data_IF_740643764432
#
_entry.id   IF_740643764432
#
_cell.length_a   1.000
_cell.length_b   1.000
_cell.length_c   1.000
_cell.angle_alpha   90.00
_cell.angle_beta   90.00
_cell.angle_gamma   90.00
#
_symmetry.space_group_name_H-M   'P 1'
#
loop_
_entity.id
_entity.type
_entity.pdbx_description
1 polymer ?
#
# COMPACT_ATOMS: atom_id res chain seq x y z
N UNK A 1 -65.94 -12.36 16.46
CA UNK A 1 -64.23 -12.64 16.39
C UNK A 1 -64.18 -11.47 14.83
N UNK A 2 -63.27 -10.70 15.62
CA UNK A 2 -63.16 -9.33 14.42
C UNK A 2 -62.35 -9.83 13.22
N UNK A 3 -62.76 -9.49 12.09
CA UNK A 3 -62.53 -8.94 10.54
C UNK A 3 -61.05 -8.51 10.68
N UNK A 4 -60.70 -7.70 11.79
CA UNK A 4 -59.44 -7.51 11.55
C UNK A 4 -58.07 -8.16 12.48
N UNK A 5 -58.36 -8.85 13.08
CA UNK A 5 -57.61 -9.77 13.18
C UNK A 5 -57.34 -10.70 11.85
N UNK A 6 -58.60 -11.28 11.00
CA UNK A 6 -58.29 -12.27 10.12
C UNK A 6 -57.27 -11.78 8.77
N UNK A 7 -57.38 -10.56 8.92
CA UNK A 7 -56.83 -9.73 7.99
C UNK A 7 -55.08 -9.41 8.29
N UNK A 8 -54.69 -9.47 9.54
CA UNK A 8 -53.32 -9.45 9.90
C UNK A 8 -52.55 -10.69 9.45
N UNK A 9 -53.70 -12.00 10.00
CA UNK A 9 -52.72 -13.41 9.58
C UNK A 9 -52.88 -13.44 8.40
N UNK A 10 -53.55 -13.28 7.18
CA UNK A 10 -53.94 -13.12 6.39
C UNK A 10 -52.46 -12.39 5.63
N UNK A 11 -52.08 -11.37 5.69
CA UNK A 11 -50.79 -10.15 5.70
C UNK A 11 -49.65 -10.79 6.04
N UNK A 12 -50.09 -11.45 7.30
CA UNK A 12 -48.45 -12.50 7.85
C UNK A 12 -48.13 -13.38 6.84
N UNK A 13 -49.35 -14.50 6.76
CA UNK A 13 -49.47 -15.26 5.33
C UNK A 13 -48.92 -15.20 4.56
N UNK A 14 -48.90 -13.95 4.41
CA UNK A 14 -48.72 -13.80 2.45
C UNK A 14 -47.71 -13.07 2.19
N UNK A 15 -46.89 -12.29 3.96
CA UNK A 15 -45.67 -12.05 3.87
C UNK A 15 -44.56 -13.10 4.35
N UNK A 16 -45.14 -14.24 4.47
CA UNK A 16 -44.49 -15.46 5.02
C UNK A 16 -44.62 -16.47 3.45
N UNK A 17 -44.82 -16.06 3.01
CA UNK A 17 -45.00 -16.51 1.44
C UNK A 17 -44.04 -16.46 0.75
N UNK A 18 -43.51 -15.05 0.58
CA UNK A 18 -42.92 -14.60 0.05
C UNK A 18 -41.21 -14.73 0.40
N UNK A 19 -41.09 -14.97 1.38
CA UNK A 19 -39.91 -16.08 1.34
C UNK A 19 -39.13 -17.01 1.25
N UNK A 20 -40.39 -17.79 0.67
CA UNK A 20 -39.62 -18.52 -0.59
C UNK A 20 -38.71 -17.85 -1.74
N UNK A 21 -37.53 -18.03 -1.55
CA UNK A 21 -36.38 -17.40 -2.28
C UNK A 21 -36.55 -18.99 -3.88
N UNK A 22 -36.69 -18.25 -4.81
CA UNK A 22 -37.18 -18.81 -5.97
C UNK A 22 -35.23 -18.58 -6.27
N UNK A 23 -34.56 -19.70 -6.48
CA UNK A 23 -33.37 -19.60 -7.02
C UNK A 23 -32.84 -19.04 -7.92
N UNK A 24 -32.52 -17.53 -8.21
CA UNK A 24 -32.86 -16.40 -8.77
C UNK A 24 -31.20 -16.88 -9.65
N UNK A 25 -31.70 -17.84 -10.64
CA UNK A 25 -30.89 -17.98 -11.99
C UNK A 25 -29.87 -16.93 -12.54
N UNK A 26 -29.17 -16.15 -11.78
CA UNK A 26 -27.97 -14.97 -12.44
C UNK A 26 -27.83 -15.31 -14.16
N UNK A 27 -28.33 -14.72 -15.12
CA UNK A 27 -27.48 -15.04 -16.38
C UNK A 27 -26.58 -13.61 -16.41
N UNK A 28 -25.22 -13.87 -16.97
CA UNK A 28 -24.36 -13.02 -17.05
C UNK A 28 -23.75 -13.00 -18.29
N UNK A 29 -23.49 -11.66 -18.80
CA UNK A 29 -22.96 -11.86 -20.24
C UNK A 29 -21.71 -11.30 -19.91
N UNK A 30 -20.13 -11.02 -21.15
CA UNK A 30 -18.78 -11.04 -20.79
C UNK A 30 -18.74 -9.61 -20.46
N UNK A 31 -19.26 -8.53 -20.74
CA UNK A 31 -19.31 -7.11 -20.26
C UNK A 31 -19.79 -7.21 -19.05
N UNK A 32 -20.96 -8.15 -18.23
CA UNK A 32 -21.16 -7.32 -17.20
C UNK A 32 -20.40 -8.25 -16.18
N UNK A 33 -20.11 -9.30 -16.33
CA UNK A 33 -18.87 -9.94 -15.77
C UNK A 33 -17.86 -9.36 -15.22
N UNK A 34 -17.25 -8.99 -16.43
CA UNK A 34 -15.91 -8.01 -16.44
C UNK A 34 -16.11 -6.43 -15.19
N UNK A 35 -17.55 -6.03 -15.73
CA UNK A 35 -17.71 -5.07 -15.07
C UNK A 35 -17.90 -5.55 -13.36
N UNK A 36 -18.56 -6.45 -13.32
CA UNK A 36 -18.69 -7.35 -11.70
C UNK A 36 -17.45 -7.44 -11.25
N UNK A 37 -16.34 -7.93 -11.58
CA UNK A 37 -15.27 -8.14 -11.07
C UNK A 37 -14.05 -6.92 -11.02
N UNK A 38 -14.43 -5.59 -11.63
CA UNK A 38 -14.09 -4.26 -11.48
C UNK A 38 -14.36 -4.07 -10.16
N UNK A 39 -16.24 -4.03 -10.20
CA UNK A 39 -16.61 -3.90 -8.78
C UNK A 39 -16.47 -4.13 -7.11
N UNK A 40 -16.71 -5.47 -7.16
CA UNK A 40 -16.85 -6.78 -6.60
C UNK A 40 -15.91 -7.64 -6.17
N UNK A 41 -14.88 -8.14 -7.03
CA UNK A 41 -13.45 -8.96 -6.89
C UNK A 41 -12.90 -8.39 -5.37
N UNK A 42 -12.07 -9.29 -5.06
CA UNK A 42 -11.45 -9.38 -4.19
C UNK A 42 -9.70 -8.10 -4.23
N UNK A 43 -9.63 -8.93 -5.92
CA UNK A 43 -8.42 -8.21 -6.54
C UNK A 43 -8.89 -6.84 -6.86
N UNK A 44 -10.32 -6.36 -7.07
CA UNK A 44 -10.27 -4.95 -7.37
C UNK A 44 -10.05 -4.13 -5.90
N UNK A 45 -10.61 -4.66 -4.97
CA UNK A 45 -10.52 -4.33 -3.59
C UNK A 45 -8.86 -3.93 -3.36
N UNK A 46 -8.17 -4.96 -3.49
CA UNK A 46 -6.72 -4.87 -3.39
C UNK A 46 -5.83 -3.66 -4.19
N UNK A 47 -6.32 -3.93 -5.29
CA UNK A 47 -5.98 -3.14 -6.31
C UNK A 47 -6.00 -1.56 -6.07
N UNK A 48 -7.49 -1.32 -5.77
CA UNK A 48 -7.67 0.10 -4.98
C UNK A 48 -7.43 0.37 -3.89
N UNK A 49 -6.63 -0.38 -3.21
CA UNK A 49 -5.92 -0.04 -2.16
C UNK A 49 -4.54 0.23 -1.95
N UNK A 50 -3.91 -0.49 -2.86
CA UNK A 50 -2.21 -0.27 -3.10
C UNK A 50 -2.39 0.43 -3.88
N UNK A 51 -3.20 1.79 -4.97
CA UNK A 51 -3.19 2.84 -5.51
C UNK A 51 -3.16 4.04 -4.66
N UNK A 52 -4.04 3.84 -3.48
CA UNK A 52 -4.42 4.80 -2.10
C UNK A 52 -3.43 4.89 -1.62
N UNK A 53 -3.13 3.97 -0.94
CA UNK A 53 -1.15 3.66 -0.28
C UNK A 53 -0.29 4.37 -1.53
N UNK A 54 -0.07 4.27 -2.40
CA UNK A 54 0.82 5.15 -3.21
C UNK A 54 0.37 6.48 -3.72
N UNK A 55 -0.89 6.71 -3.38
CA UNK A 55 -1.60 8.05 -3.54
C UNK A 55 -0.88 9.14 -1.63
N UNK A 56 -1.42 8.09 -0.81
CA UNK A 56 -0.72 8.86 0.11
C UNK A 56 0.90 9.04 0.31
N UNK A 57 1.66 8.08 -0.12
CA UNK A 57 2.85 8.21 0.19
C UNK A 57 3.15 9.65 -0.86
N UNK A 58 2.98 9.38 -2.05
CA UNK A 58 3.20 10.62 -2.84
C UNK A 58 2.52 12.18 -1.96
N UNK A 59 1.05 12.11 -1.44
CA UNK A 59 0.81 13.31 -0.50
C UNK A 59 1.71 13.46 0.48
N UNK A 60 2.17 12.93 1.28
CA UNK A 60 3.15 12.53 2.00
C UNK A 60 4.13 13.18 2.15
N UNK A 61 4.72 12.69 0.73
CA UNK A 61 6.23 13.46 0.37
C UNK A 61 5.89 14.76 0.07
N UNK A 62 4.54 15.19 -0.48
CA UNK A 62 4.49 16.84 -0.29
C UNK A 62 4.19 17.20 0.47
N UNK A 63 3.24 16.98 1.11
CA UNK A 63 3.07 17.64 2.85
C UNK A 63 4.49 17.41 3.21
N UNK A 64 5.68 17.01 3.53
CA UNK A 64 7.24 16.89 4.27
C UNK A 64 8.06 18.17 3.58
N UNK A 65 7.12 18.30 2.71
CA UNK A 65 7.49 19.74 2.13
C UNK A 65 7.25 21.30 2.45
N UNK A 66 6.33 21.20 3.41
CA UNK A 66 5.65 22.64 3.79
C UNK A 66 6.24 22.93 4.85
N UNK A 67 6.66 23.69 5.80
CA UNK A 67 6.75 24.28 7.03
C UNK A 67 6.06 22.96 8.16
N UNK A 68 6.58 22.71 9.10
CA UNK A 68 6.24 21.72 10.21
C UNK A 68 6.11 22.66 11.45
N UNK A 69 4.90 22.68 12.10
CA UNK A 69 5.05 23.56 13.27
C UNK A 69 4.88 22.01 14.36
N UNK A 70 5.72 21.85 15.47
CA UNK A 70 6.08 21.06 16.48
C UNK A 70 6.09 22.09 17.54
N UNK A 71 4.98 21.51 18.83
CA UNK A 71 5.14 21.63 20.06
C UNK A 71 5.90 20.55 20.94
N UNK A 72 7.26 21.10 21.47
CA UNK A 72 7.86 19.79 22.18
C UNK A 72 8.13 20.52 24.00
N UNK A 73 7.10 19.51 24.51
CA UNK A 73 6.66 19.72 25.86
C UNK A 73 7.52 19.13 27.01
N UNK A 74 8.38 19.36 28.05
CA UNK A 74 9.21 18.72 28.43
C UNK A 74 8.14 19.25 30.24
N UNK A 75 6.97 18.75 30.53
CA UNK A 75 6.38 19.33 31.86
C UNK A 75 7.23 18.88 32.97
N UNK A 76 8.14 17.72 33.21
CA UNK A 76 8.39 17.86 34.28
C UNK A 76 9.59 16.79 33.89
N UNK A 77 10.68 17.48 34.81
CA UNK A 77 12.25 16.85 34.54
C UNK A 77 13.03 16.93 36.14
N UNK A 78 13.07 16.19 36.86
CA UNK A 78 14.17 16.29 38.73
C UNK A 78 15.24 15.00 37.86
N UNK A 79 16.76 16.75 38.33
CA UNK A 79 17.23 16.11 38.28
C UNK A 79 18.16 15.85 39.60
N UNK A 80 19.21 14.76 39.82
CA UNK A 80 19.92 14.93 41.36
C UNK A 80 21.03 14.16 40.94
N UNK A 81 22.20 14.61 41.03
CA UNK A 81 23.58 14.43 40.74
C UNK A 81 24.39 14.76 41.66
N UNK A 82 26.14 14.39 41.70
CA UNK A 82 27.44 15.25 41.98
C UNK A 82 27.90 15.69 41.27
N UNK A 83 28.03 16.73 41.18
CA UNK A 83 29.07 17.53 40.24
C UNK A 83 30.03 18.32 40.85
N UNK A 84 31.11 18.33 40.13
CA UNK A 84 32.54 18.80 40.14
C UNK A 84 32.65 20.67 40.64
N UNK A 85 33.09 20.85 41.08
CA UNK A 85 32.42 22.82 41.20
C UNK A 85 34.22 22.99 41.65
N UNK A 86 35.00 24.28 41.52
CA UNK A 86 35.33 24.93 42.02
C UNK A 86 35.44 25.53 43.36
N UNK A 87 35.90 25.61 44.24
CA UNK A 87 35.32 26.27 45.42
C UNK A 87 36.59 27.40 45.84
N UNK A 88 36.45 28.61 45.45
CA UNK A 88 37.22 29.55 45.34
C UNK A 88 37.53 30.19 46.73
N UNK A 89 37.04 29.60 48.20
CA UNK A 89 37.27 29.79 49.41
C UNK A 89 38.34 28.67 49.59
N UNK A 90 38.68 27.79 49.54
CA UNK A 90 39.30 26.64 49.95
C UNK A 90 40.28 26.27 48.69
N UNK A 91 40.23 27.19 47.29
CA UNK A 91 41.08 26.52 46.19
C UNK A 91 40.70 25.47 45.78
N UNK A 92 39.88 24.78 45.58
CA UNK A 92 40.18 22.96 45.74
C UNK A 92 38.65 22.89 45.06
N UNK A 93 38.39 21.77 43.50
CA UNK A 93 37.97 21.19 43.42
C UNK A 93 36.65 20.22 44.35
N UNK A 94 35.70 20.53 44.81
CA UNK A 94 34.61 19.71 45.32
C UNK A 94 33.62 19.01 44.62
N UNK A 95 32.98 18.08 44.99
CA UNK A 95 31.89 17.35 44.46
C UNK A 95 30.69 17.84 45.41
N UNK A 96 30.16 18.62 44.58
CA UNK A 96 28.67 19.44 45.38
C UNK A 96 27.25 18.30 45.04
N UNK A 97 26.61 18.45 45.99
CA UNK A 97 25.26 17.95 44.82
C UNK A 97 24.51 18.93 44.45
N UNK A 98 24.04 18.50 43.58
CA UNK A 98 23.22 19.18 42.48
C UNK A 98 21.39 18.81 42.28
N UNK A 99 21.03 19.64 42.56
CA UNK A 99 19.32 19.01 42.53
C UNK A 99 18.39 20.34 41.75
N UNK A 100 17.88 19.90 40.85
CA UNK A 100 17.18 20.77 40.09
C UNK A 100 15.58 19.96 39.31
N UNK A 101 14.90 20.94 38.82
CA UNK A 101 14.03 20.51 38.70
C UNK A 101 13.77 21.67 37.37
N UNK A 102 13.37 21.02 36.47
CA UNK A 102 13.03 21.60 35.34
C UNK A 102 11.76 21.34 34.31
N UNK A 103 11.02 22.20 34.00
CA UNK A 103 9.79 22.27 32.95
C UNK A 103 10.23 23.38 32.11
N UNK A 104 9.77 23.09 30.68
CA UNK A 104 10.18 23.67 29.77
C UNK A 104 9.44 23.41 28.10
N UNK A 105 8.73 24.70 27.49
CA UNK A 105 8.16 23.87 26.09
C UNK A 105 8.59 24.74 25.09
N UNK A 106 9.19 24.17 23.60
CA UNK A 106 9.57 25.22 22.81
C UNK A 106 8.31 24.95 21.17
N UNK A 107 8.39 25.94 20.50
CA UNK A 107 7.37 25.81 19.48
C UNK A 107 8.06 26.22 18.24
N UNK A 108 8.65 25.01 17.52
CA UNK A 108 9.27 25.27 16.30
C UNK A 108 8.67 24.78 15.22
N UNK A 109 8.80 25.86 13.69
CA UNK A 109 8.49 25.97 12.76
C UNK A 109 9.67 24.94 11.28
N UNK A 110 9.69 24.21 11.63
CA UNK A 110 11.63 23.92 10.38
C UNK A 110 10.68 23.85 8.81
N UNK A 111 11.64 24.41 8.44
CA UNK A 111 11.34 24.18 6.40
C UNK A 111 12.41 23.93 5.95
N UNK A 112 12.07 22.90 5.27
CA UNK A 112 13.25 22.11 4.31
C UNK A 112 13.79 23.08 3.30
N UNK A 113 15.08 23.13 2.77
CA UNK A 113 15.47 23.74 1.56
C UNK A 113 16.44 22.49 0.74
N UNK A 114 15.57 22.68 -0.22
CA UNK A 114 15.94 21.18 -1.32
C UNK A 114 16.98 21.69 -1.94
N UNK A 115 17.34 22.75 -2.31
CA UNK A 115 18.39 22.94 -3.21
C UNK A 115 19.73 23.16 -2.54
N UNK A 116 20.27 23.25 -1.32
CA UNK A 116 20.97 23.08 -0.79
C UNK A 116 20.90 21.70 0.21
N UNK A 117 19.82 21.47 0.58
CA UNK A 117 19.96 20.07 1.72
C UNK A 117 19.72 20.44 3.05
N UNK A 118 19.31 21.72 3.66
CA UNK A 118 19.97 22.14 5.02
C UNK A 118 18.23 22.51 5.07
N UNK A 119 18.16 22.80 6.70
CA UNK A 119 16.75 23.03 7.33
C UNK A 119 17.02 24.72 7.59
N UNK A 120 16.33 25.62 7.15
CA UNK A 120 15.74 26.78 8.31
C UNK A 120 14.86 26.31 9.03
N UNK A 121 15.11 26.69 10.67
CA UNK A 121 14.23 26.34 11.93
C UNK A 121 13.59 28.11 12.23
N UNK A 122 12.44 28.30 13.02
CA UNK A 122 11.91 29.31 13.70
C UNK A 122 11.64 29.09 15.14
N UNK A 123 11.78 29.24 16.15
CA UNK A 123 11.77 28.82 17.20
C UNK A 123 11.54 29.70 18.27
N UNK A 124 10.73 29.35 19.37
CA UNK A 124 10.49 29.80 20.60
C UNK A 124 10.47 29.34 21.72
N UNK A 125 11.69 29.19 22.93
CA UNK A 125 10.77 28.92 23.87
C UNK A 125 10.91 29.21 25.23
N UNK A 126 10.42 28.77 26.45
CA UNK A 126 10.40 29.04 27.78
C UNK A 126 10.48 27.73 28.63
N UNK A 127 11.54 28.49 29.02
CA UNK A 127 12.31 27.27 30.37
C UNK A 127 11.53 27.86 31.95
N UNK A 128 11.26 26.81 32.99
CA UNK A 128 11.74 27.15 33.93
C UNK A 128 12.56 26.16 34.91
N UNK A 129 13.32 26.52 35.80
CA UNK A 129 14.35 25.53 36.35
C UNK A 129 14.27 26.23 37.84
N UNK A 130 14.42 25.23 38.90
CA UNK A 130 14.10 25.26 40.12
C UNK A 130 15.46 24.53 40.62
N UNK A 131 16.43 25.01 41.31
CA UNK A 131 17.41 24.75 41.92
C UNK A 131 17.08 24.45 43.34
N UNK A 132 17.59 23.44 44.11
CA UNK A 132 17.17 23.06 45.55
C UNK A 132 18.73 22.99 45.91
N UNK A 133 18.95 23.54 47.16
CA UNK A 133 20.48 23.71 48.13
C UNK A 133 20.31 24.43 48.94
N UNK A 134 21.28 25.10 49.74
CA UNK A 134 21.40 25.38 50.48
C UNK A 134 20.50 26.99 50.22
N UNK A 135 20.69 27.18 48.83
CA UNK A 135 19.76 28.58 48.84
C UNK A 135 18.84 27.62 47.58
N UNK A 136 17.98 27.87 47.50
CA UNK A 136 16.56 27.60 46.66
C UNK A 136 16.03 28.66 45.71
N UNK A 137 16.57 28.07 44.63
CA UNK A 137 15.77 29.69 43.81
C UNK A 137 15.04 29.27 42.80
N UNK A 138 14.36 30.07 41.83
CA UNK A 138 13.62 29.45 40.89
C UNK A 138 14.54 30.79 39.47
N UNK A 139 14.10 30.18 38.75
CA UNK A 139 14.44 30.93 36.98
C UNK A 139 14.13 30.55 35.77
N UNK A 140 13.64 31.73 35.25
CA UNK A 140 12.81 31.24 33.81
C UNK A 140 13.88 31.65 32.80
N UNK A 141 14.14 30.93 31.63
CA UNK A 141 15.11 31.00 30.36
C UNK A 141 13.68 31.21 29.24
N UNK A 142 14.04 32.36 29.07
CA UNK A 142 13.01 32.39 27.63
C UNK A 142 13.91 33.16 26.51
N UNK A 143 13.50 31.82 25.35
CA UNK A 143 14.14 32.33 23.80
C UNK A 143 12.33 33.01 23.05
N UNK A 144 12.07 34.37 22.65
CA UNK A 144 11.05 34.46 21.95
C UNK A 144 11.06 34.59 20.99
N UNK A 145 12.62 34.27 20.04
CA UNK A 145 12.28 34.38 18.95
C UNK A 145 13.55 34.05 18.67
N UNK A 146 14.06 32.68 17.60
CA UNK A 146 14.97 32.66 17.59
C UNK A 146 14.96 31.86 15.16
N UNK A 147 15.67 32.76 14.37
CA UNK A 147 16.01 32.61 13.11
C UNK A 147 17.75 31.61 12.76
N UNK A 148 17.04 30.22 12.77
CA UNK A 148 18.50 29.82 12.30
C UNK A 148 18.32 28.59 11.08
N UNK A 149 19.54 28.23 10.82
CA UNK A 149 19.93 27.45 9.82
C UNK A 149 20.86 26.30 9.69
N UNK A 150 20.51 25.21 9.36
CA UNK A 150 21.72 24.22 9.68
C UNK A 150 21.59 23.36 8.32
N UNK A 151 23.16 22.50 7.67
CA UNK A 151 23.23 22.30 6.56
C UNK A 151 24.66 21.37 6.84
N UNK A 152 24.38 20.43 6.27
CA UNK A 152 25.98 19.51 5.89
C UNK A 152 26.28 20.14 4.52
N UNK A 153 27.76 20.55 4.79
CA UNK A 153 28.25 21.56 3.82
C UNK A 153 28.73 20.60 2.43
N UNK A 154 28.98 19.00 3.24
CA UNK A 154 29.58 18.06 1.82
C UNK A 154 28.74 16.40 2.14
N UNK A 155 27.61 16.88 2.60
CA UNK A 155 26.71 15.46 2.90
C UNK A 155 25.72 15.35 1.79
N UNK A 156 24.88 14.29 2.00
CA UNK A 156 24.30 13.46 1.05
C UNK A 156 22.80 14.29 0.88
N UNK A 157 22.31 14.89 0.06
CA UNK A 157 21.06 15.62 -0.47
C UNK A 157 20.44 15.26 -0.89
N UNK A 158 19.40 14.66 0.74
CA UNK A 158 17.98 13.38 0.53
C UNK A 158 16.52 13.93 -0.25
N UNK A 159 16.32 15.42 -0.30
CA UNK A 159 15.46 16.16 -0.98
C UNK A 159 15.94 16.01 -2.30
N UNK A 160 17.11 16.53 -2.63
CA UNK A 160 17.44 16.55 -4.16
C UNK A 160 17.19 15.25 -4.87
N UNK A 161 17.10 14.21 -4.51
CA UNK A 161 16.86 12.44 -4.86
C UNK A 161 15.50 12.45 -5.44
N UNK A 162 14.46 12.83 -3.68
CA UNK A 162 13.35 12.76 -3.54
C UNK A 162 12.60 13.26 -4.31
N UNK A 163 12.81 14.38 -4.89
CA UNK A 163 11.92 15.10 -5.70
C UNK A 163 12.13 14.94 -7.45
N UNK A 164 13.60 13.34 -7.72
CA UNK A 164 13.12 13.42 -8.88
C UNK A 164 12.57 11.77 -8.73
N UNK A 165 12.17 11.13 -7.97
CA UNK A 165 12.22 9.64 -7.84
C UNK A 165 10.43 9.46 -7.32
N UNK A 166 9.92 10.67 -6.12
CA UNK A 166 8.76 10.90 -5.71
C UNK A 166 7.72 10.50 -7.25
N UNK A 167 8.00 11.68 -7.37
CA UNK A 167 6.46 11.87 -8.59
C UNK A 167 6.73 10.95 -9.73
N UNK A 168 8.12 10.12 -9.74
CA UNK A 168 8.25 9.09 -10.72
C UNK A 168 7.55 7.64 -10.47
N UNK A 169 7.19 7.54 -8.92
CA UNK A 169 6.73 5.91 -8.35
C UNK A 169 5.36 6.87 -8.56
N UNK A 170 4.95 7.94 -8.16
CA UNK A 170 3.14 8.04 -8.48
C UNK A 170 2.63 7.89 -9.76
N UNK A 171 3.61 8.33 -10.74
CA UNK A 171 3.14 8.39 -12.19
C UNK A 171 3.03 6.57 -12.62
N UNK A 172 4.28 5.63 -11.60
CA UNK A 172 4.12 4.15 -11.63
C UNK A 172 2.49 3.91 -11.07
N UNK A 173 2.27 3.96 -9.96
CA UNK A 173 1.35 3.44 -8.91
C UNK A 173 0.06 3.85 -10.10
N UNK A 174 -0.57 4.97 -10.56
CA UNK A 174 -1.33 4.85 -11.77
C UNK A 174 -1.24 4.61 -12.58
N UNK A 175 -0.25 3.71 -13.64
CA UNK A 175 -0.39 2.91 -14.38
C UNK A 175 -0.28 1.37 -13.99
N UNK A 176 0.13 1.42 -13.01
CA UNK A 176 0.20 -0.11 -12.03
C UNK A 176 -1.82 -0.61 -11.55
N UNK A 177 -2.36 0.94 -11.53
CA UNK A 177 -3.55 0.31 -11.40
C UNK A 177 -4.55 0.17 -12.90
N UNK A 178 -4.00 0.88 -13.73
CA UNK A 178 -4.97 1.01 -15.17
C UNK A 178 -4.47 -0.94 -15.72
N UNK A 179 -2.87 -0.90 -15.45
CA UNK A 179 -2.36 -2.23 -15.77
C UNK A 179 -3.41 -3.46 -15.40
N UNK A 180 -3.53 -3.25 -13.49
CA UNK A 180 -4.10 -4.72 -12.74
C UNK A 180 -5.77 -4.49 -12.97
N UNK A 181 -6.18 -3.08 -13.62
CA UNK A 181 -7.69 -3.44 -13.96
C UNK A 181 -7.67 -4.10 -15.73
N UNK A 182 -6.73 -4.10 -16.23
CA UNK A 182 -6.89 -4.80 -17.47
C UNK A 182 -6.68 -6.04 -17.09
N UNK A 183 -5.52 -6.42 -16.39
CA UNK A 183 -4.97 -8.04 -15.65
C UNK A 183 -7.01 -8.72 -15.06
N UNK A 184 -7.22 -8.01 -14.37
CA UNK A 184 -8.69 -8.31 -13.31
C UNK A 184 -9.85 -9.00 -14.75
N UNK A 185 -9.82 -7.84 -16.18
CA UNK A 185 -10.13 -8.20 -17.12
C UNK A 185 -10.07 -9.15 -17.62
N UNK A 186 -8.96 -9.73 -17.82
CA UNK A 186 -8.16 -10.36 -18.75
C UNK A 186 -8.70 -11.78 -17.94
N UNK A 187 -8.29 -11.97 -16.76
CA UNK A 187 -8.90 -12.94 -15.63
C UNK A 187 -10.43 -13.40 -15.84
N UNK A 188 -11.30 -12.55 -15.22
CA UNK A 188 -12.62 -12.35 -15.35
C UNK A 188 -12.78 -13.06 -17.00
N UNK A 189 -12.11 -12.62 -17.95
CA UNK A 189 -12.63 -13.10 -18.97
C UNK A 189 -12.49 -14.94 -19.36
N UNK A 190 -11.30 -15.38 -18.58
CA UNK A 190 -11.07 -16.50 -18.52
C UNK A 190 -11.64 -16.92 -17.58
N UNK A 191 -12.19 -16.70 -16.62
CA UNK A 191 -13.57 -17.96 -15.95
C UNK A 191 -14.77 -17.57 -16.56
N UNK A 192 -15.30 -16.92 -17.71
CA UNK A 192 -16.12 -16.49 -18.19
C UNK A 192 -16.11 -17.37 -19.04
N UNK A 193 -15.20 -17.06 -20.13
CA UNK A 193 -14.94 -18.67 -21.48
C UNK A 193 -15.01 -19.79 -20.76
N UNK A 194 -14.17 -20.18 -19.50
CA UNK A 194 -14.11 -21.60 -18.76
C UNK A 194 -15.41 -22.41 -18.33
N UNK A 195 -16.48 -20.80 -17.98
CA UNK A 195 -17.61 -21.86 -17.10
C UNK A 195 -18.46 -21.84 -19.00
N UNK A 196 -18.64 -21.23 -20.02
CA UNK A 196 -18.83 -21.16 -21.03
C UNK A 196 -18.85 -22.59 -21.78
N UNK A 197 -17.63 -23.10 -21.91
CA UNK A 197 -16.95 -24.36 -22.57
C UNK A 197 -17.53 -25.51 -21.37
N UNK A 198 -17.83 -25.67 -20.12
CA UNK A 198 -18.48 -26.63 -19.61
C UNK A 198 -19.76 -26.25 -19.61
N UNK A 199 -20.54 -25.53 -19.70
CA UNK A 199 -21.80 -25.58 -20.35
C UNK A 199 -22.29 -26.01 -21.42
N UNK A 200 -21.66 -25.62 -22.45
CA UNK A 200 -21.74 -26.68 -24.09
C UNK A 200 -21.27 -27.87 -23.68
N UNK A 201 -20.17 -28.17 -23.00
CA UNK A 201 -19.79 -29.63 -22.68
C UNK A 201 -20.73 -30.66 -21.88
N UNK A 202 -21.66 -29.71 -21.04
CA UNK A 202 -22.62 -30.50 -20.29
C UNK A 202 -23.67 -30.64 -20.57
N UNK A 203 -24.31 -29.51 -21.94
CA UNK A 203 -25.32 -29.74 -22.84
C UNK A 203 -25.65 -30.63 -23.80
N UNK A 204 -24.20 -30.72 -24.06
CA UNK A 204 -23.08 -31.88 -25.41
C UNK A 204 -23.96 -33.25 -24.58
N UNK A 205 -23.09 -33.76 -23.66
CA UNK A 205 -23.45 -34.70 -22.93
C UNK A 205 -24.47 -35.16 -22.84
N UNK A 206 -25.77 -34.04 -22.38
CA UNK A 206 -26.92 -34.51 -21.78
C UNK A 206 -27.61 -34.85 -22.80
N UNK A 207 -27.69 -34.10 -24.17
CA UNK A 207 -28.03 -34.70 -25.61
C UNK A 207 -27.47 -36.45 -26.21
N UNK A 208 -26.25 -36.62 -25.84
CA UNK A 208 -25.77 -37.86 -26.09
C UNK A 208 -26.12 -38.90 -25.44
N UNK A 209 -26.38 -38.87 -24.21
CA UNK A 209 -27.06 -39.20 -23.07
C UNK A 209 -28.44 -39.90 -23.97
N UNK A 210 -29.09 -39.03 -24.08
CA UNK A 210 -30.49 -39.25 -24.48
C UNK A 210 -30.67 -39.89 -26.06
N UNK A 211 -29.66 -39.74 -26.63
CA UNK A 211 -29.31 -40.88 -27.76
C UNK A 211 -28.97 -41.46 -27.77
N UNK A 212 -28.32 -42.05 -27.00
CA UNK A 212 -27.77 -43.64 -27.22
C UNK A 212 -28.66 -44.16 -26.27
N UNK A 213 -29.41 -43.59 -24.95
CA UNK A 213 -30.35 -44.46 -24.53
C UNK A 213 -31.02 -44.59 -25.13
N UNK A 214 -31.88 -44.33 -26.53
CA UNK A 214 -32.89 -44.41 -27.30
C UNK A 214 -32.55 -45.27 -27.68
N UNK A 215 -31.00 -45.00 -28.67
CA UNK A 215 -30.30 -46.57 -29.18
C UNK A 215 -30.39 -47.71 -28.22
N UNK A 216 -30.23 -47.76 -27.46
CA UNK A 216 -29.74 -48.81 -26.46
C UNK A 216 -31.72 -49.57 -26.41
N UNK A 217 -32.58 -48.68 -26.08
CA UNK A 217 -33.97 -49.34 -25.82
C UNK A 217 -34.15 -50.18 -27.29
N UNK A 218 -34.06 -48.94 -28.23
CA UNK A 218 -34.40 -49.64 -29.51
C UNK A 218 -33.82 -50.91 -30.18
N UNK A 219 -32.20 -50.98 -29.63
CA UNK A 219 -31.59 -52.17 -29.64
C UNK A 219 -31.58 -52.98 -29.01
N UNK A 220 -32.81 -52.74 -27.84
CA UNK A 220 -33.42 -54.35 -26.87
C UNK A 220 -34.67 -54.82 -27.10
N UNK A 221 -35.48 -53.99 -28.15
CA UNK A 221 -36.57 -54.65 -28.96
C UNK A 221 -36.29 -55.03 -30.31
N UNK A 222 -35.39 -54.98 -30.92
CA UNK A 222 -34.46 -55.54 -32.25
C UNK A 222 -34.04 -57.18 -31.88
N UNK A 223 -33.43 -56.80 -30.44
CA UNK A 223 -32.89 -58.35 -30.23
C UNK A 223 -34.14 -59.18 -29.87
N UNK A 224 -35.10 -58.84 -29.39
CA UNK A 224 -36.22 -59.71 -28.79
C UNK A 224 -36.89 -60.60 -29.98
N UNK A 225 -36.59 -59.35 -31.40
CA UNK A 225 -37.08 -59.95 -32.37
C UNK A 225 -36.24 -60.84 -33.18
N UNK A 226 -35.02 -61.17 -32.81
CA UNK A 226 -33.72 -61.53 -33.42
C UNK A 226 -33.08 -60.88 -34.45
N UNK A 227 -33.14 -59.25 -34.82
CA UNK A 227 -33.02 -58.27 -35.78
C UNK A 227 -31.62 -58.34 -35.55
N UNK A 228 -30.92 -58.11 -34.42
CA UNK A 228 -29.77 -57.69 -33.70
C UNK A 228 -28.95 -58.82 -33.22
N UNK A 229 -27.75 -58.99 -32.98
CA UNK A 229 -26.58 -59.96 -32.46
C UNK A 229 -26.87 -59.59 -30.76
N UNK A 230 -26.31 -60.61 -29.77
CA UNK A 230 -26.35 -60.25 -28.41
C UNK A 230 -25.18 -59.38 -28.47
N UNK A 231 -23.90 -59.61 -29.22
CA UNK A 231 -23.21 -58.60 -29.09
C UNK A 231 -22.74 -56.92 -29.58
N UNK A 232 -23.77 -56.99 -30.33
CA UNK A 232 -24.44 -55.36 -30.76
C UNK A 232 -25.06 -54.75 -29.74
N UNK A 233 -26.07 -55.64 -29.16
CA UNK A 233 -26.71 -55.41 -27.89
C UNK A 233 -25.82 -54.69 -26.60
N UNK A 234 -24.60 -55.59 -26.78
CA UNK A 234 -23.88 -55.54 -25.51
C UNK A 234 -22.89 -53.87 -25.83
N UNK A 235 -23.06 -54.04 -27.25
CA UNK A 235 -22.27 -52.74 -27.70
C UNK A 235 -23.21 -51.46 -27.52
N UNK A 236 -24.60 -51.42 -27.94
CA UNK A 236 -25.09 -50.42 -27.46
C UNK A 236 -25.01 -50.22 -25.54
N UNK A 237 -25.38 -51.01 -24.80
CA UNK A 237 -25.53 -50.75 -23.53
C UNK A 237 -23.98 -49.98 -23.01
N UNK A 238 -22.84 -50.79 -23.85
CA UNK A 238 -21.52 -50.07 -23.19
C UNK A 238 -21.49 -48.44 -23.49
N UNK A 239 -21.95 -48.02 -24.44
CA UNK A 239 -21.82 -46.66 -24.79
C UNK A 239 -22.79 -45.85 -24.12
N UNK A 240 -24.21 -46.80 -23.95
CA UNK A 240 -25.38 -46.08 -23.22
C UNK A 240 -24.64 -45.81 -21.78
N UNK A 241 -23.85 -46.61 -21.28
CA UNK A 241 -22.91 -46.40 -19.63
C UNK A 241 -21.89 -45.40 -20.19
N UNK A 242 -20.96 -45.34 -20.80
CA UNK A 242 -20.01 -44.32 -21.15
C UNK A 242 -20.39 -42.94 -21.61
N UNK A 243 -21.77 -43.04 -21.88
CA UNK A 243 -22.14 -41.63 -22.26
C UNK A 243 -22.93 -40.75 -20.76
N UNK A 244 -23.39 -41.75 -20.05
CA UNK A 244 -23.70 -41.23 -18.87
C UNK A 244 -22.95 -41.40 -17.87
N UNK A 245 -21.39 -42.03 -17.62
CA UNK A 245 -20.12 -41.70 -17.29
C UNK A 245 -19.66 -40.00 -17.61
N UNK A 246 -19.91 -39.84 -19.03
CA UNK A 246 -19.57 -38.61 -19.71
C UNK A 246 -19.86 -37.35 -19.04
N UNK A 247 -21.06 -37.76 -19.25
CA UNK A 247 -22.36 -36.59 -18.42
C UNK A 247 -22.25 -36.30 -16.66
N UNK A 248 -21.75 -37.50 -15.95
CA UNK A 248 -21.53 -37.17 -14.54
C UNK A 248 -19.84 -36.04 -14.53
N UNK A 249 -19.17 -36.97 -15.42
CA UNK A 249 -17.97 -36.02 -15.76
C UNK A 249 -18.00 -34.25 -16.28
N UNK A 250 -18.39 -34.42 -17.15
CA UNK A 250 -18.91 -32.33 -17.83
C UNK A 250 -19.81 -32.11 -16.13
N UNK A 251 -20.94 -32.85 -15.83
CA UNK A 251 -21.37 -32.26 -14.51
C UNK A 251 -20.74 -32.05 -13.58
N UNK A 252 -19.85 -32.26 -12.85
CA UNK A 252 -18.72 -31.85 -11.99
C UNK A 252 -17.76 -30.90 -12.42
N UNK A 253 -17.86 -31.09 -13.90
CA UNK A 253 -16.68 -29.91 -14.13
C UNK A 253 -17.40 -28.65 -14.61
N UNK A 254 -18.53 -28.64 -14.56
CA UNK A 254 -19.32 -27.69 -15.17
C UNK A 254 -19.72 -27.00 -13.77
N UNK A 255 -19.75 -27.53 -12.28
CA UNK A 255 -19.77 -26.90 -11.46
C UNK A 255 -18.59 -26.31 -10.58
N UNK A 256 -17.48 -27.13 -11.18
CA UNK A 256 -15.92 -26.36 -10.90
C UNK A 256 -15.93 -25.24 -11.27
N UNK A 257 -16.65 -25.02 -12.83
CA UNK A 257 -16.32 -23.87 -13.42
C UNK A 257 -17.23 -22.89 -12.73
N UNK A 258 -18.15 -23.15 -12.56
CA UNK A 258 -19.04 -22.63 -12.03
C UNK A 258 -18.78 -21.53 -10.23
N UNK A 259 -18.08 -22.84 -9.52
CA UNK A 259 -17.89 -22.12 -8.71
C UNK A 259 -16.29 -21.33 -8.40
N UNK A 260 -15.84 -21.57 -9.52
CA UNK A 260 -14.25 -20.70 -9.67
C UNK A 260 -14.65 -19.10 -9.82
N UNK A 261 -15.57 -19.23 -10.89
CA UNK A 261 -16.38 -17.78 -11.86
C UNK A 261 -17.00 -17.14 -10.43
N UNK A 262 -17.85 -17.91 -9.86
CA UNK A 262 -18.92 -17.21 -8.35
C UNK A 262 -17.84 -16.93 -7.29
N UNK A 263 -16.73 -17.37 -6.89
CA UNK A 263 -15.82 -17.09 -5.95
C UNK A 263 -15.33 -15.91 -6.74
N UNK A 264 -14.33 -15.84 -7.81
CA UNK A 264 -13.97 -14.37 -8.70
C UNK A 264 -14.42 -13.11 -8.32
N UNK A 265 -15.90 -13.65 -8.82
CA UNK A 265 -16.86 -12.39 -8.57
C UNK A 265 -17.06 -11.79 -7.04
N UNK A 266 -16.45 -12.88 -6.22
CA UNK A 266 -17.00 -12.80 -4.70
C UNK A 266 -18.65 -12.53 -4.48
N UNK A 267 -18.90 -13.66 -5.49
CA UNK A 267 -21.04 -14.45 -5.32
C UNK A 267 -20.77 -15.27 -3.90
N UNK A 268 -21.87 -15.78 -3.58
CA UNK A 268 -21.78 -17.07 -2.95
C UNK A 268 -21.98 -18.07 -3.90
N UNK A 269 -21.12 -19.46 -3.23
CA UNK A 269 -20.69 -20.18 -3.66
C UNK A 269 -21.65 -21.48 -4.45
N UNK A 270 -22.88 -21.35 -4.22
CA UNK A 270 -23.98 -22.17 -4.57
C UNK A 270 -24.62 -21.04 -5.19
N UNK A 271 -24.30 -19.95 -6.34
CA UNK A 271 -25.18 -18.98 -7.05
C UNK A 271 -25.11 -19.69 -8.12
N UNK A 272 -26.41 -20.24 -9.03
CA UNK A 272 -26.67 -20.91 -10.22
C UNK A 272 -26.18 -19.51 -11.02
N UNK A 273 -25.33 -20.15 -11.82
CA UNK A 273 -25.08 -18.84 -13.00
C UNK A 273 -25.22 -19.46 -14.40
N UNK A 274 -25.47 -18.99 -15.39
CA UNK A 274 -26.10 -19.21 -16.64
C UNK A 274 -25.19 -18.05 -17.37
N UNK A 275 -24.78 -18.55 -18.86
CA UNK A 275 -23.81 -17.61 -19.24
C UNK A 275 -24.67 -17.11 -20.38
N UNK A 276 -24.61 -15.74 -21.48
CA UNK A 276 -25.03 -15.82 -22.26
C UNK A 276 -23.77 -15.19 -23.31
N UNK A 277 -23.41 -15.90 -24.36
CA UNK A 277 -21.85 -15.51 -25.00
C UNK A 277 -22.66 -14.89 -25.98
N UNK A 278 -21.28 -13.99 -26.52
CA UNK A 278 -21.31 -12.85 -27.46
C UNK A 278 -21.93 -13.44 -28.79
N UNK A 279 -22.47 -13.10 -29.33
CA UNK A 279 -23.03 -13.45 -31.21
C UNK A 279 -22.05 -13.70 -32.51
N UNK A 280 -20.82 -12.54 -31.93
CA UNK A 280 -19.36 -12.04 -32.88
C UNK A 280 -18.30 -12.27 -32.14
N UNK A 281 -17.04 -12.69 -32.32
CA UNK A 281 -15.69 -12.13 -31.78
C UNK A 281 -15.74 -10.33 -32.89
N UNK A 282 -15.29 -9.59 -32.54
CA UNK A 282 -14.88 -8.27 -33.20
C UNK A 282 -13.51 -8.72 -33.47
N UNK A 283 -13.62 -8.78 -35.40
CA UNK A 283 -11.93 -8.49 -36.06
C UNK A 283 -11.79 -7.23 -35.51
N UNK A 284 -10.36 -7.34 -34.73
CA UNK A 284 -9.65 -6.16 -35.00
C UNK A 284 -8.01 -6.40 -35.20
N UNK A 285 -7.75 -6.22 -35.88
CA UNK A 285 -6.38 -5.71 -36.52
C UNK A 285 -5.36 -4.88 -35.82
N UNK A 286 -4.23 -5.71 -35.49
CA UNK A 286 -3.41 -4.82 -34.44
C UNK A 286 -2.22 -4.68 -35.19
N UNK A 287 -2.02 -3.60 -35.16
CA UNK A 287 -0.41 -3.13 -35.75
C UNK A 287 0.99 -3.67 -34.68
N UNK A 288 1.61 -4.16 -35.11
CA UNK A 288 2.38 -4.38 -33.98
C UNK A 288 3.73 -3.18 -33.67
N UNK A 289 3.36 -1.81 -34.26
CA UNK A 289 4.45 -0.81 -34.30
C UNK A 289 3.56 -0.10 -32.75
N UNK A 290 1.91 -0.23 -33.59
CA UNK A 290 1.19 0.95 -32.71
C UNK A 290 1.04 -0.18 -31.42
N UNK A 291 1.05 -1.07 -30.98
CA UNK A 291 1.17 -1.92 -30.19
C UNK A 291 2.21 -1.59 -29.09
N UNK A 292 3.55 -1.82 -29.78
CA UNK A 292 4.72 -1.31 -29.34
C UNK A 292 4.84 -0.24 -28.53
N UNK A 293 4.50 1.40 -29.56
CA UNK A 293 4.28 2.27 -28.70
C UNK A 293 3.82 2.14 -27.41
N UNK A 294 2.24 1.76 -27.80
CA UNK A 294 1.14 2.22 -26.46
C UNK A 294 1.44 0.96 -25.53
N UNK A 295 2.53 0.06 -25.35
CA UNK A 295 3.24 -0.75 -24.63
C UNK A 295 4.26 0.33 -24.02
N UNK A 296 5.24 0.77 -24.49
CA UNK A 296 6.18 1.86 -23.37
C UNK A 296 5.61 2.73 -23.37
N UNK A 297 4.56 3.14 -23.73
CA UNK A 297 3.74 4.39 -23.03
C UNK A 297 3.12 4.10 -21.85
N UNK A 298 2.35 3.06 -21.81
CA UNK A 298 1.39 2.70 -20.49
C UNK A 298 2.05 1.24 -19.85
N UNK A 299 2.87 0.65 -19.93
CA UNK A 299 3.24 -0.75 -18.72
C UNK A 299 4.17 -0.09 -18.26
N UNK A 300 4.05 0.02 -16.79
CA UNK A 300 4.18 0.51 -15.62
C UNK A 300 6.00 -0.24 -15.73
N UNK A 301 6.44 -0.91 -16.16
CA UNK A 301 7.36 -1.80 -15.52
C UNK A 301 8.66 -0.82 -16.15
N UNK A 302 8.42 -0.26 -17.06
CA UNK A 302 9.63 0.65 -17.70
C UNK A 302 9.78 1.72 -16.41
N UNK A 303 9.12 2.11 -16.05
CA UNK A 303 8.88 3.44 -14.63
C UNK A 303 9.10 3.13 -13.62
N UNK A 304 9.18 1.61 -13.67
CA UNK A 304 9.84 1.01 -12.55
C UNK A 304 11.11 0.33 -12.56
N UNK A 305 11.87 -0.15 -14.10
CA UNK A 305 13.19 -0.06 -14.04
C UNK A 305 13.61 1.37 -13.97
N UNK A 306 13.19 2.58 -14.35
CA UNK A 306 13.64 3.79 -14.57
C UNK A 306 13.77 4.23 -13.05
N UNK A 307 13.00 4.04 -12.02
CA UNK A 307 12.62 4.20 -10.68
C UNK A 307 14.09 3.22 -9.77
N UNK A 308 14.14 2.26 -10.40
CA UNK A 308 15.22 1.02 -9.68
C UNK A 308 16.54 2.28 -10.35
N UNK A 309 16.67 2.15 -11.19
CA UNK A 309 18.18 2.95 -11.37
C UNK A 309 18.64 4.38 -11.09
N UNK A 310 17.32 4.82 -11.10
CA UNK A 310 17.68 6.49 -10.20
C UNK A 310 17.73 6.28 -9.03
N UNK A 311 17.69 5.22 -7.83
CA UNK A 311 17.77 4.64 -6.72
C UNK A 311 18.77 3.88 -6.48
N UNK A 312 19.40 3.18 -7.81
CA UNK A 312 20.61 2.50 -7.32
C UNK A 312 22.18 3.85 -7.77
N UNK A 313 21.24 4.81 -8.75
CA UNK A 313 21.95 6.32 -8.17
C UNK A 313 22.47 6.92 -7.25
N UNK A 314 20.76 7.22 -6.85
CA UNK A 314 21.18 7.41 -5.13
C UNK A 314 21.87 7.10 -4.67
N UNK A 315 21.54 5.90 -3.95
CA UNK A 315 22.57 4.89 -3.31
C UNK A 315 24.00 4.86 -3.49
N UNK A 316 24.57 5.38 -4.61
CA UNK A 316 26.25 5.37 -5.01
C UNK A 316 25.94 6.71 -4.75
N UNK A 317 25.73 7.90 -5.02
CA UNK A 317 26.04 9.21 -4.19
C UNK A 317 25.99 9.43 -2.63
N UNK A 318 24.83 8.84 -2.00
CA UNK A 318 24.88 8.55 -0.82
C UNK A 318 26.12 7.77 0.24
N UNK A 319 26.33 6.75 -0.23
CA UNK A 319 27.65 6.10 0.08
C UNK A 319 28.82 6.88 -0.11
N UNK A 320 28.88 7.58 -1.46
CA UNK A 320 30.43 8.45 -1.69
C UNK A 320 30.41 9.49 -0.85
N UNK A 321 28.90 10.09 -0.42
CA UNK A 321 29.27 10.98 0.35
C UNK A 321 29.46 10.68 1.75
N UNK A 322 28.98 9.45 2.02
CA UNK A 322 28.71 9.14 3.77
C UNK A 322 30.57 8.89 3.95
N UNK A 323 31.39 8.40 2.84
CA UNK A 323 32.68 8.07 2.62
C UNK A 323 33.46 9.11 2.90
N UNK A 324 33.14 10.52 2.91
CA UNK A 324 34.13 11.51 3.14
C UNK A 324 33.59 11.94 4.57
N UNK A 325 33.85 12.93 4.58
CA UNK A 325 34.18 13.90 6.07
C UNK A 325 32.91 14.69 6.48
N UNK A 326 32.15 14.81 7.46
CA UNK A 326 31.00 14.99 7.60
C UNK A 326 31.10 16.67 8.23
N UNK A 327 30.87 18.13 7.42
CA UNK A 327 30.85 18.65 7.53
C UNK A 327 29.39 19.36 7.95
N UNK A 328 29.31 20.00 9.27
CA UNK A 328 27.78 20.68 9.16
C UNK A 328 28.09 22.26 10.12
N UNK A 329 27.00 23.12 9.71
CA UNK A 329 27.35 24.54 10.07
C UNK A 329 26.10 24.44 10.50
N UNK A 330 25.74 25.28 11.70
CA UNK A 330 24.79 25.82 12.01
C UNK A 330 24.82 27.08 12.47
N UNK A 331 23.76 28.26 12.13
CA UNK A 331 24.04 29.45 12.12
C UNK A 331 22.49 29.76 12.79
N UNK A 332 22.79 30.94 13.74
CA UNK A 332 21.24 31.50 14.29
C UNK A 332 21.70 32.66 14.79
N UNK A 333 20.31 33.64 14.64
CA UNK A 333 19.97 34.83 15.63
C UNK A 333 18.67 34.38 16.50
N UNK A 334 19.30 35.44 17.33
CA UNK A 334 17.40 35.41 18.03
C UNK A 334 17.72 36.40 19.51
N UNK A 335 16.78 36.00 20.46
CA UNK A 335 16.90 37.14 21.49
C UNK A 335 16.48 36.14 22.71
N UNK A 336 17.11 35.87 23.65
CA UNK A 336 16.94 35.78 24.91
C UNK A 336 16.88 36.52 25.87
N UNK A 337 16.68 36.05 27.56
CA UNK A 337 16.28 36.48 28.08
C UNK A 337 16.19 35.36 29.72
N UNK A 338 17.06 35.85 30.76
CA UNK A 338 17.13 34.68 32.10
C UNK A 338 16.74 35.80 33.40
N UNK A 339 15.35 35.38 34.05
CA UNK A 339 14.71 36.19 35.07
C UNK A 339 14.02 35.31 36.35
N UNK A 340 13.84 35.69 37.54
CA UNK A 340 13.60 35.29 38.44
C UNK A 340 12.09 34.98 38.38
N UNK A 341 11.19 36.01 37.64
CA UNK A 341 9.86 36.14 37.28
C UNK A 341 9.48 35.63 35.92
N UNK A 342 8.36 35.13 35.41
CA UNK A 342 8.07 35.01 34.04
C UNK A 342 7.91 36.13 33.25
N UNK A 343 7.35 37.14 33.63
CA UNK A 343 7.13 38.74 33.19
C UNK A 343 8.46 39.14 32.85
N UNK A 344 9.43 39.10 33.45
CA UNK A 344 10.62 39.78 33.35
C UNK A 344 11.60 38.66 32.44
N UNK A 345 11.32 37.23 32.38
CA UNK A 345 12.26 37.11 30.78
C UNK A 345 11.37 37.40 29.50
N UNK A 346 10.61 38.33 29.40
CA UNK A 346 10.31 38.80 28.10
C UNK A 346 10.66 39.98 27.85
N UNK A 347 11.55 41.05 28.87
CA UNK A 347 11.79 42.22 29.23
C UNK A 347 13.59 42.45 29.12
N UNK A 348 13.58 43.69 28.35
CA UNK A 348 15.67 43.32 28.32
C UNK A 348 15.82 42.49 27.20
N UNK A 349 15.64 42.01 26.54
CA UNK A 349 16.10 41.04 25.89
C UNK A 349 17.47 41.42 25.59
N UNK A 350 18.31 40.14 25.71
CA UNK A 350 19.56 40.16 24.93
C UNK A 350 19.87 39.36 23.79
N UNK A 351 20.54 40.21 22.74
CA UNK A 351 20.94 39.31 21.75
C UNK A 351 21.61 38.13 21.42
N UNK A 352 21.54 37.38 20.69
CA UNK A 352 21.95 35.60 21.14
C UNK A 352 22.42 35.33 18.96
N UNK A 353 23.63 35.01 19.22
CA UNK A 353 23.80 34.60 18.13
C UNK A 353 24.64 33.70 17.96
N UNK A 354 25.09 32.87 17.45
CA UNK A 354 25.65 31.68 17.21
C UNK A 354 25.70 30.73 16.19
N UNK A 355 26.94 31.20 15.91
CA UNK A 355 27.21 30.35 14.58
C UNK A 355 28.21 28.80 15.00
N UNK A 356 28.20 28.17 14.39
CA UNK A 356 29.05 26.71 14.89
C UNK A 356 29.02 25.59 13.40
N UNK A 357 30.42 25.28 13.49
CA UNK A 357 31.13 24.69 12.55
C UNK A 357 31.41 23.50 13.16
N UNK A 358 30.66 22.03 13.00
CA UNK A 358 30.98 20.99 13.44
C UNK A 358 32.01 20.46 11.97
N UNK A 359 32.95 19.51 12.71
CA UNK A 359 33.56 18.67 11.45
C UNK A 359 33.93 17.27 11.99
N UNK A 360 33.41 16.10 11.99
CA UNK A 360 33.38 14.67 11.73
C UNK A 360 34.08 13.91 10.62
N UNK A 361 35.80 13.64 10.84
CA UNK A 361 36.62 12.61 9.92
C UNK A 361 36.47 11.19 10.96
N UNK A 362 36.24 10.29 9.70
CA UNK A 362 36.79 9.29 10.40
C UNK A 362 37.89 8.99 10.00
N UNK A 363 38.58 8.59 11.21
CA UNK A 363 40.04 8.05 11.08
C UNK A 363 40.25 6.68 10.75
N UNK A 364 39.50 5.34 11.22
CA UNK A 364 39.56 4.24 11.04
C UNK A 364 38.18 3.46 10.77
N UNK A 365 37.76 2.84 10.04
CA UNK A 365 36.36 2.11 10.00
C UNK A 365 36.77 0.74 9.42
N UNK A 366 37.78 0.68 8.88
CA UNK A 366 38.54 -0.69 8.49
C UNK A 366 37.96 -1.13 7.14
N UNK A 367 37.44 -0.20 6.29
CA UNK A 367 37.16 -0.49 4.64
C UNK A 367 35.51 -0.32 4.93
N UNK A 368 34.50 -0.26 6.05
CA UNK A 368 33.01 -0.61 5.86
C UNK A 368 32.88 0.47 4.89
N UNK A 369 33.43 1.59 4.93
CA UNK A 369 32.77 2.39 3.85
C UNK A 369 32.90 2.77 2.79
N UNK A 370 34.30 1.72 2.44
CA UNK A 370 34.67 1.47 0.82
C UNK A 370 34.11 0.76 0.43
N UNK A 371 33.68 -0.70 1.39
CA UNK A 371 32.64 -1.65 1.01
C UNK A 371 31.73 -1.52 0.74
N UNK A 372 31.02 -0.15 1.34
CA UNK A 372 29.28 -0.07 1.07
C UNK A 372 29.12 0.81 0.00
N UNK A 373 30.34 1.46 -0.65
CA UNK A 373 30.46 2.13 -2.03
C UNK A 373 30.57 1.26 -3.23
N UNK A 374 31.21 0.20 -2.83
CA UNK A 374 31.80 -0.54 -4.06
C UNK A 374 30.32 -1.45 -3.99
N UNK A 375 29.76 -1.99 -2.71
CA UNK A 375 28.60 -2.87 -3.21
C UNK A 375 27.52 -1.88 -3.84
N UNK A 376 26.90 -0.52 -3.79
CA UNK A 376 26.44 0.34 -4.54
C UNK A 376 26.95 0.47 -5.82
N UNK A 377 27.98 0.86 -6.02
CA UNK A 377 28.39 0.32 -7.58
C UNK A 377 27.62 -0.75 -8.06
N UNK A 378 28.16 -1.67 -7.83
CA UNK A 378 28.16 -3.11 -8.62
C UNK A 378 26.25 -2.91 -8.81
N UNK A 379 25.54 -2.83 -7.89
CA UNK A 379 24.45 -3.04 -7.45
C UNK A 379 23.71 -2.12 -8.91
N UNK A 380 24.72 -0.98 -9.25
CA UNK A 380 23.92 0.04 -9.80
C UNK A 380 24.30 -0.37 -11.55
N UNK A 381 25.30 -1.07 -11.50
CA UNK A 381 25.85 -2.23 -12.72
C UNK A 381 25.24 -3.35 -13.29
N UNK A 382 24.68 -4.06 -12.04
CA UNK A 382 23.87 -4.79 -12.47
C UNK A 382 21.82 -4.32 -12.56
N UNK A 383 22.03 -3.04 -12.38
CA UNK A 383 20.28 -2.43 -12.37
C UNK A 383 20.14 -1.76 -13.71
N UNK A 384 21.12 -1.38 -14.19
CA UNK A 384 21.37 -0.64 -15.78
C UNK A 384 21.87 -2.02 -16.89
#
# INVERSE_FOLDING_TARGET
>A
MDRKFIYRYVITLLMLACVFGGKAQLTLTLERTITLAADSSLDAFRYKNMYLAGYWEYRTYKAGRLPSLTLNLTPAQYRRYFTQRYDSEADIDVYRKQQSFYAGGQLEIEQNFDLLGGTFYLDTDLDYMRYFGDQTYNQFSSVPIRLGYQQDLLGYNAFKWERKIEPLKYEKVKKELLYNVEQMSEQATTYFFALAMAQVEYDLAKENVATTDTLYRTGQERHKIASISQADLLTLKLDAVNARNTLKNAEIALKRAMFSLASYLNFDKNTEIRLRLPSRPRNMEISVDKALELARANNPTFLELRQQILEAQQQVDKTKKEAMFNAQINASVGFNQVSKNIQDAYKNLQQQEIVSLSVSIPLVDWGVRKGKHNIAKNNLLVTE
#
